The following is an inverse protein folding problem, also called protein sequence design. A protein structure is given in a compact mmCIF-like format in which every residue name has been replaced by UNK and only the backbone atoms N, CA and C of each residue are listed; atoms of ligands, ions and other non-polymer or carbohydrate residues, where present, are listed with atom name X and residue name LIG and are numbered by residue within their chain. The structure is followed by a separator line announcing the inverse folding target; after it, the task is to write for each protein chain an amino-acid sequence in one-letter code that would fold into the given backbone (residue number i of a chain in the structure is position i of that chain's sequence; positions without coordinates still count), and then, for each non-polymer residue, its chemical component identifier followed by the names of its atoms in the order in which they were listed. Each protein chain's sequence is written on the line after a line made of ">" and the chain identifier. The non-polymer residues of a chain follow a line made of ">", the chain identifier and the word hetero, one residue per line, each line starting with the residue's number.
data_IF_738090713648
#
_entry.id   IF_738090713648
#
_cell.length_a   1.000
_cell.length_b   1.000
_cell.length_c   1.000
_cell.angle_alpha   90.00
_cell.angle_beta   90.00
_cell.angle_gamma   90.00
#
_symmetry.space_group_name_H-M   'P 1'
#
loop_
_entity.id
_entity.type
_entity.pdbx_description
1 polymer ?
#
# COMPACT_ATOMS: atom_id res chain seq x y z
N UNK A 1 -24.00 -57.82 3.25
CA UNK A 1 -24.62 -56.98 4.44
C UNK A 1 -23.92 -55.67 4.50
N UNK A 2 -24.86 -54.46 4.13
CA UNK A 2 -24.64 -53.54 4.06
C UNK A 2 -25.24 -52.62 5.44
N UNK A 3 -24.14 -52.27 6.06
CA UNK A 3 -24.72 -51.65 7.68
C UNK A 3 -24.57 -50.26 6.87
N UNK A 4 -26.00 -49.47 7.14
CA UNK A 4 -26.98 -47.95 7.23
C UNK A 4 -26.42 -47.56 8.45
N UNK A 5 -25.64 -46.74 8.68
CA UNK A 5 -25.68 -45.83 9.19
C UNK A 5 -26.54 -44.97 9.88
N UNK A 6 -27.11 -44.74 10.80
CA UNK A 6 -28.41 -43.61 11.37
C UNK A 6 -27.90 -42.30 11.71
N UNK A 7 -28.80 -41.44 10.86
CA UNK A 7 -28.47 -39.91 10.70
C UNK A 7 -28.05 -39.38 12.27
N UNK A 8 -28.40 -40.56 13.31
CA UNK A 8 -28.46 -39.77 14.92
C UNK A 8 -27.03 -40.40 15.26
N UNK A 9 -26.77 -41.27 14.61
CA UNK A 9 -25.17 -42.16 14.87
C UNK A 9 -23.91 -41.31 14.03
N UNK A 10 -24.55 -40.63 12.93
CA UNK A 10 -22.95 -39.62 12.41
C UNK A 10 -23.42 -38.47 12.84
N UNK A 11 -24.54 -37.58 13.73
CA UNK A 11 -24.16 -36.12 14.07
C UNK A 11 -24.37 -36.42 15.58
N UNK A 12 -23.55 -37.49 16.07
CA UNK A 12 -23.37 -38.24 17.55
C UNK A 12 -21.57 -38.31 17.36
N UNK A 13 -21.13 -38.64 15.57
CA UNK A 13 -19.64 -38.62 15.63
C UNK A 13 -19.42 -37.52 15.02
N UNK A 14 -19.98 -36.04 14.94
CA UNK A 14 -19.60 -35.02 14.35
C UNK A 14 -19.90 -34.18 15.77
N UNK A 15 -20.49 -34.26 16.68
CA UNK A 15 -20.48 -33.65 18.24
C UNK A 15 -19.22 -33.84 19.06
N UNK A 16 -19.06 -35.59 18.83
CA UNK A 16 -17.63 -35.71 19.01
C UNK A 16 -16.49 -35.80 19.03
N UNK A 17 -16.46 -35.16 17.33
CA UNK A 17 -15.16 -34.91 17.05
C UNK A 17 -15.43 -32.90 17.10
N UNK A 18 -16.03 -32.61 17.68
CA UNK A 18 -15.92 -30.99 17.77
C UNK A 18 -15.98 -30.09 19.15
N UNK A 19 -15.54 -30.72 20.01
CA UNK A 19 -14.71 -29.71 21.14
C UNK A 19 -13.04 -30.05 21.65
N UNK A 20 -12.45 -29.79 20.64
CA UNK A 20 -11.33 -29.46 21.24
C UNK A 20 -10.80 -28.20 20.68
N UNK A 21 -11.45 -26.71 21.52
CA UNK A 21 -11.15 -25.61 21.56
C UNK A 21 -9.88 -24.97 20.86
N UNK A 22 -9.22 -25.40 20.07
CA UNK A 22 -8.11 -24.90 19.43
C UNK A 22 -8.35 -23.62 18.74
N UNK A 23 -8.44 -22.49 20.21
CA UNK A 23 -8.94 -21.06 19.32
C UNK A 23 -7.63 -20.79 18.20
N UNK A 24 -8.65 -20.56 17.12
CA UNK A 24 -7.56 -20.11 16.16
C UNK A 24 -7.06 -18.24 16.63
N UNK A 25 -5.74 -18.82 17.30
CA UNK A 25 -5.05 -17.59 17.44
C UNK A 25 -4.54 -16.73 16.26
N UNK A 26 -5.24 -16.30 15.08
CA UNK A 26 -4.96 -15.69 13.77
C UNK A 26 -3.19 -15.14 14.27
N UNK A 27 -2.09 -15.93 13.27
CA UNK A 27 -0.75 -15.79 12.99
C UNK A 27 -0.42 -14.60 13.88
N UNK A 28 0.40 -15.11 15.21
CA UNK A 28 1.12 -13.96 15.86
C UNK A 28 2.41 -14.29 15.65
N UNK A 29 2.79 -13.54 14.30
CA UNK A 29 4.12 -13.29 14.45
C UNK A 29 4.67 -12.96 15.69
N UNK A 30 5.96 -13.69 15.90
CA UNK A 30 6.35 -12.98 17.16
C UNK A 30 6.56 -11.53 17.58
N UNK A 31 6.03 -10.85 18.39
CA UNK A 31 6.11 -9.77 19.05
C UNK A 31 7.60 -10.22 19.55
N UNK A 32 8.41 -9.51 18.73
CA UNK A 32 9.92 -9.60 18.96
C UNK A 32 9.36 -7.97 19.12
N UNK A 33 9.27 -7.70 20.19
CA UNK A 33 9.54 -6.06 21.00
C UNK A 33 10.59 -5.44 20.89
N UNK A 34 10.86 -5.84 19.77
CA UNK A 34 11.94 -5.17 19.75
C UNK A 34 11.89 -3.59 18.40
N UNK A 35 11.47 -2.80 19.15
CA UNK A 35 11.80 -1.18 18.81
C UNK A 35 13.05 -0.85 18.12
N UNK A 36 13.79 -1.88 17.84
CA UNK A 36 15.13 -1.50 17.55
C UNK A 36 15.24 -0.98 16.41
N UNK A 37 14.34 -1.53 15.10
CA UNK A 37 14.26 -0.84 13.94
C UNK A 37 12.70 -0.38 13.75
N UNK A 38 12.54 0.48 14.56
CA UNK A 38 11.58 1.29 14.11
C UNK A 38 11.60 2.50 14.13
N UNK A 39 11.18 3.08 12.97
CA UNK A 39 11.25 4.27 12.21
C UNK A 39 10.41 4.78 11.67
N UNK A 40 10.47 5.93 11.56
CA UNK A 40 9.72 6.94 10.72
C UNK A 40 10.14 7.73 9.47
N UNK A 41 9.68 7.45 8.23
CA UNK A 41 9.85 8.17 7.06
C UNK A 41 9.54 9.92 7.29
N UNK A 42 10.49 11.24 7.20
CA UNK A 42 9.20 12.25 6.89
C UNK A 42 9.34 12.43 5.39
N UNK A 43 7.97 12.70 5.06
CA UNK A 43 7.15 12.21 3.61
C UNK A 43 7.60 14.01 3.12
N UNK A 44 7.04 14.63 3.58
CA UNK A 44 7.13 16.27 2.92
C UNK A 44 8.39 17.18 3.12
N UNK A 45 8.37 18.25 2.80
CA UNK A 45 9.57 19.03 2.62
C UNK A 45 10.15 19.15 4.29
N UNK A 46 9.06 19.40 5.42
CA UNK A 46 9.55 19.49 6.55
C UNK A 46 8.54 19.34 7.26
N UNK A 47 8.76 18.68 8.64
CA UNK A 47 7.68 18.42 9.99
C UNK A 47 8.73 19.11 11.03
N UNK A 48 7.54 19.84 11.86
CA UNK A 48 7.94 20.12 12.97
C UNK A 48 7.73 18.92 14.51
N UNK A 49 9.16 18.92 15.09
CA UNK A 49 9.06 18.34 16.48
C UNK A 49 8.74 19.63 17.70
N UNK A 50 7.62 18.95 18.03
CA UNK A 50 7.00 19.92 19.36
C UNK A 50 7.56 18.97 20.66
N UNK A 51 7.34 20.00 21.53
CA UNK A 51 7.60 20.05 23.37
C UNK A 51 6.76 19.01 23.62
N UNK A 52 5.63 18.70 23.11
CA UNK A 52 4.13 18.05 23.37
C UNK A 52 3.52 17.49 22.61
N UNK A 53 2.71 16.62 22.72
CA UNK A 53 2.07 15.84 21.60
C UNK A 53 1.02 16.65 21.45
N UNK A 54 1.39 17.64 20.97
CA UNK A 54 -0.01 19.01 20.64
C UNK A 54 0.57 20.07 19.74
N UNK A 55 -0.22 20.28 18.69
CA UNK A 55 -0.19 20.92 17.44
C UNK A 55 0.24 22.58 18.09
N UNK A 56 -0.23 22.88 19.45
CA UNK A 56 -0.32 24.27 20.02
C UNK A 56 0.96 24.00 20.78
N UNK A 57 2.01 22.82 20.68
CA UNK A 57 2.89 23.39 21.66
C UNK A 57 4.25 23.69 21.04
N UNK A 58 5.12 24.33 21.84
CA UNK A 58 6.37 25.06 21.52
C UNK A 58 6.79 23.98 20.20
N UNK A 59 7.28 24.31 18.89
CA UNK A 59 7.82 23.67 18.23
C UNK A 59 9.52 24.35 18.26
N UNK A 60 9.85 23.02 18.43
CA UNK A 60 11.97 22.71 19.26
C UNK A 60 12.71 22.80 18.25
N UNK A 61 12.74 22.04 17.13
CA UNK A 61 12.91 21.97 15.73
C UNK A 61 12.41 21.57 14.69
N UNK A 62 13.20 21.41 13.11
CA UNK A 62 12.17 20.67 11.92
C UNK A 62 13.19 19.75 11.92
N UNK A 63 12.24 18.44 11.16
CA UNK A 63 12.86 17.52 10.38
C UNK A 63 12.88 17.82 8.70
N UNK A 64 13.03 17.02 8.18
CA UNK A 64 13.49 17.54 6.81
C UNK A 64 12.91 16.14 5.48
N UNK A 65 12.69 15.98 4.44
CA UNK A 65 12.35 15.47 3.38
C UNK A 65 13.11 14.26 3.55
N UNK A 66 12.70 13.01 3.94
CA UNK A 66 13.47 11.67 3.67
C UNK A 66 14.95 11.58 4.77
N UNK A 67 13.94 12.56 6.22
CA UNK A 67 15.25 11.87 7.07
C UNK A 67 14.38 11.14 7.91
N UNK A 68 14.96 9.99 8.42
CA UNK A 68 15.00 8.60 9.49
C UNK A 68 14.87 9.26 11.28
N UNK A 69 13.88 8.89 11.57
CA UNK A 69 13.48 9.31 13.21
C UNK A 69 13.16 8.24 13.69
N UNK A 70 13.77 8.30 14.91
CA UNK A 70 13.58 6.46 15.90
C UNK A 70 12.26 6.95 16.41
N UNK A 71 11.10 5.79 16.07
CA UNK A 71 9.97 6.06 17.14
C UNK A 71 10.35 4.87 18.25
N UNK A 72 10.41 5.93 19.43
CA UNK A 72 10.24 5.29 20.85
C UNK A 72 8.89 4.58 21.36
N UNK A 73 7.57 4.93 21.14
CA UNK A 73 6.76 5.14 21.06
C UNK A 73 5.49 6.07 20.44
N UNK A 74 4.19 5.28 20.35
CA UNK A 74 2.97 6.01 20.09
C UNK A 74 2.37 6.89 21.24
N UNK A 75 1.84 7.49 21.01
CA UNK A 75 1.00 8.58 22.16
C UNK A 75 -0.02 9.41 21.21
N UNK A 76 -1.29 8.95 22.21
CA UNK A 76 -2.82 9.08 21.73
C UNK A 76 -3.17 10.48 22.18
N UNK A 77 -3.41 11.65 21.57
CA UNK A 77 -3.52 12.79 22.29
C UNK A 77 -4.58 13.46 22.66
N UNK A 78 -5.39 13.48 23.74
CA UNK A 78 -6.49 14.38 23.87
C UNK A 78 -6.55 15.20 22.83
N UNK A 79 -5.51 16.27 22.01
CA UNK A 79 -6.12 17.51 21.18
C UNK A 79 -5.29 16.89 19.69
N UNK A 80 -6.52 17.57 19.01
CA UNK A 80 -5.67 17.36 17.31
C UNK A 80 -7.09 16.78 16.70
N UNK A 81 -6.70 16.55 15.39
CA UNK A 81 -8.04 15.63 14.36
C UNK A 81 -8.23 14.12 15.47
N UNK A 82 -9.44 13.98 15.26
CA UNK A 82 -10.38 13.00 16.27
C UNK A 82 -9.78 11.73 15.15
N UNK A 83 -9.99 11.79 14.07
CA UNK A 83 -9.79 10.64 12.82
C UNK A 83 -8.15 10.75 12.81
N UNK A 84 -7.21 11.00 13.01
CA UNK A 84 -5.94 10.35 13.40
C UNK A 84 -5.29 11.62 14.67
N UNK A 85 -5.34 10.69 16.15
CA UNK A 85 -5.19 11.66 17.48
C UNK A 85 -3.89 11.00 17.69
N UNK A 86 -2.56 10.35 16.76
CA UNK A 86 -1.21 9.53 17.02
C UNK A 86 -0.72 10.53 16.48
N UNK A 87 0.55 10.28 17.70
CA UNK A 87 2.37 11.08 17.53
C UNK A 87 2.78 10.55 18.30
N UNK A 88 3.77 10.37 17.37
CA UNK A 88 5.28 9.94 17.88
C UNK A 88 6.45 10.39 18.38
N UNK A 89 6.38 9.50 19.64
CA UNK A 89 7.57 9.92 20.68
C UNK A 89 9.05 9.98 19.68
N UNK A 90 9.77 11.21 19.33
CA UNK A 90 11.31 10.85 18.56
C UNK A 90 12.07 11.52 19.30
N UNK A 91 13.51 12.02 18.94
CA UNK A 91 14.40 12.47 19.84
C UNK A 91 14.18 13.79 19.80
N UNK A 92 14.37 14.10 21.18
CA UNK A 92 13.82 15.84 21.20
C UNK A 92 12.67 16.16 21.32
N UNK A 93 11.51 15.69 21.00
CA UNK A 93 10.00 16.10 21.33
C UNK A 93 9.24 14.71 20.70
N UNK A 94 8.09 15.39 20.11
CA UNK A 94 7.09 14.86 19.06
C UNK A 94 6.90 15.11 18.22
N UNK A 95 6.42 14.40 17.49
CA UNK A 95 5.85 14.72 15.41
C UNK A 95 4.70 14.03 15.24
N UNK A 96 3.49 14.59 14.66
CA UNK A 96 2.18 13.91 13.93
C UNK A 96 2.62 12.67 13.67
N UNK A 97 1.92 11.69 13.05
CA UNK A 97 2.18 10.44 12.40
C UNK A 97 1.59 11.03 10.97
N UNK A 98 0.93 11.99 10.64
CA UNK A 98 0.17 12.23 9.56
C UNK A 98 1.60 12.06 8.05
N UNK A 99 2.40 12.86 8.38
CA UNK A 99 3.62 13.27 7.51
C UNK A 99 4.86 12.62 7.63
N UNK A 100 4.86 11.45 8.30
CA UNK A 100 5.69 10.33 9.02
C UNK A 100 5.46 9.01 8.97
N UNK A 101 5.84 8.06 7.61
CA UNK A 101 5.47 7.23 7.64
C UNK A 101 6.57 5.94 8.04
N UNK A 102 5.71 5.03 9.13
CA UNK A 102 6.23 4.18 9.34
C UNK A 102 7.10 3.33 8.38
N UNK A 103 8.05 2.66 9.07
CA UNK A 103 9.13 1.93 8.07
C UNK A 103 10.18 0.81 8.85
N UNK A 104 10.45 0.12 8.16
CA UNK A 104 11.59 -0.84 8.68
C UNK A 104 12.89 -0.90 8.19
N UNK A 105 13.96 -1.14 8.62
CA UNK A 105 15.18 -1.86 7.67
C UNK A 105 15.08 -3.28 7.84
N UNK A 106 14.75 -3.74 6.39
CA UNK A 106 14.68 -4.87 5.93
C UNK A 106 15.20 -5.30 4.59
N UNK A 107 16.15 -6.31 4.97
CA UNK A 107 17.12 -7.13 3.87
C UNK A 107 16.21 -8.45 3.24
N UNK A 108 16.65 -8.45 2.17
CA UNK A 108 15.50 -10.01 1.44
C UNK A 108 16.87 -10.58 1.03
N UNK A 109 16.80 -12.10 0.98
CA UNK A 109 17.36 -12.82 0.02
C UNK A 109 16.92 -12.13 -1.31
N UNK A 110 18.21 -12.81 -1.96
CA UNK A 110 18.38 -12.06 -3.77
C UNK A 110 17.34 -13.34 -4.40
N UNK A 111 16.60 -12.86 -5.37
CA UNK A 111 16.36 -14.10 -5.95
C UNK A 111 17.06 -14.93 -6.95
N UNK A 112 17.27 -16.55 -6.79
CA UNK A 112 18.33 -16.82 -7.46
C UNK A 112 17.92 -16.88 -9.08
N UNK A 113 16.84 -16.65 -9.67
CA UNK A 113 16.09 -16.25 -11.01
C UNK A 113 15.08 -15.46 -11.21
N UNK A 114 14.49 -14.34 -11.88
CA UNK A 114 13.25 -13.84 -12.14
C UNK A 114 12.79 -14.64 -13.18
N UNK A 115 11.49 -15.09 -13.19
CA UNK A 115 10.79 -15.53 -14.45
C UNK A 115 10.42 -15.01 -15.90
N UNK A 116 10.54 -14.97 -17.40
CA UNK A 116 10.65 -14.16 -18.17
C UNK A 116 9.56 -13.16 -18.23
N UNK A 117 8.16 -13.66 -17.45
CA UNK A 117 6.78 -12.66 -17.46
C UNK A 117 7.31 -11.53 -16.65
N UNK A 118 8.46 -11.72 -15.47
CA UNK A 118 9.05 -10.77 -14.71
C UNK A 118 8.01 -11.16 -13.44
N UNK A 119 8.51 -10.86 -12.49
CA UNK A 119 7.82 -10.86 -10.94
C UNK A 119 7.79 -9.67 -10.10
N UNK A 120 6.78 -9.20 -9.57
CA UNK A 120 6.67 -8.17 -8.71
C UNK A 120 7.39 -8.28 -7.39
N UNK A 121 8.08 -7.11 -6.76
CA UNK A 121 9.23 -6.63 -6.04
C UNK A 121 8.46 -5.49 -4.94
N UNK A 122 8.63 -5.61 -3.87
CA UNK A 122 7.83 -4.71 -2.62
C UNK A 122 9.28 -4.06 -2.39
N UNK A 123 9.22 -2.72 -2.26
CA UNK A 123 10.70 -2.34 -1.49
C UNK A 123 10.46 -2.71 -0.32
N UNK A 124 11.06 -2.78 0.93
CA UNK A 124 11.29 -3.32 2.54
C UNK A 124 12.08 -2.18 3.39
N UNK A 125 13.05 -1.32 2.77
CA UNK A 125 13.80 -0.88 3.36
C UNK A 125 12.75 1.03 3.02
N UNK A 126 13.12 1.97 4.34
CA UNK A 126 12.47 3.27 3.87
C UNK A 126 12.74 3.79 2.59
N UNK A 127 13.77 3.75 2.07
CA UNK A 127 13.70 4.33 0.41
C UNK A 127 14.81 3.03 0.16
N UNK A 128 15.30 3.60 -1.24
CA UNK A 128 16.39 3.41 -2.25
C UNK A 128 16.46 3.92 -3.41
N UNK A 129 17.48 4.03 -3.95
CA UNK A 129 18.27 4.67 -4.16
C UNK A 129 18.60 3.95 -6.06
N UNK A 130 17.17 4.21 -7.25
CA UNK A 130 17.06 3.76 -8.04
C UNK A 130 18.54 4.41 -8.84
N UNK A 131 18.76 3.44 -9.80
CA UNK A 131 20.02 4.17 -11.28
C UNK A 131 19.69 3.51 -12.31
N UNK A 132 20.11 3.90 -13.36
CA UNK A 132 20.24 3.52 -14.31
C UNK A 132 21.51 3.61 -14.90
N UNK A 133 21.80 2.46 -15.98
CA UNK A 133 22.78 2.27 -16.73
C UNK A 133 22.34 2.54 -17.93
N UNK A 134 23.23 3.47 -19.17
CA UNK A 134 23.44 3.83 -20.15
C UNK A 134 24.55 3.66 -20.72
N UNK A 135 24.66 2.95 -21.87
CA UNK A 135 26.04 2.70 -22.40
C UNK A 135 27.07 4.55 -23.14
N UNK A 136 27.08 5.20 -22.83
CA UNK A 136 27.39 6.48 -23.23
C UNK A 136 27.77 7.40 -21.43
N UNK A 137 26.86 6.96 -20.60
CA UNK A 137 26.90 7.90 -19.31
C UNK A 137 27.50 6.76 -18.05
N UNK A 138 27.53 5.64 -18.25
CA UNK A 138 27.57 4.40 -17.19
C UNK A 138 26.36 4.92 -16.08
N UNK A 139 26.64 4.33 -15.13
CA UNK A 139 25.37 4.67 -13.67
C UNK A 139 24.97 5.88 -13.59
N UNK A 140 23.57 6.18 -13.45
CA UNK A 140 23.13 7.44 -13.07
C UNK A 140 21.91 7.43 -12.34
N UNK A 141 21.85 8.11 -11.46
CA UNK A 141 20.95 8.19 -10.14
C UNK A 141 19.21 8.53 -11.08
N UNK A 142 18.28 7.91 -11.20
CA UNK A 142 17.25 7.95 -11.65
C UNK A 142 15.78 8.23 -10.91
N UNK A 143 15.82 7.46 -9.75
CA UNK A 143 14.25 7.49 -8.83
C UNK A 143 15.14 7.22 -7.21
N UNK A 144 13.74 7.95 -6.36
CA UNK A 144 14.00 7.47 -5.41
C UNK A 144 13.34 6.62 -5.11
N UNK A 145 12.77 5.32 -4.91
CA UNK A 145 11.64 4.32 -4.12
C UNK A 145 11.58 4.39 -2.71
N UNK A 146 10.35 4.49 -2.37
CA UNK A 146 10.00 3.90 -1.33
C UNK A 146 9.86 2.79 -0.52
N UNK A 147 9.93 2.79 0.84
CA UNK A 147 8.68 1.31 1.45
C UNK A 147 7.22 1.26 0.96
N UNK A 148 7.13 -0.10 0.82
CA UNK A 148 5.55 -0.39 0.18
C UNK A 148 5.81 -0.13 -1.23
N UNK A 149 6.16 0.47 -1.67
CA UNK A 149 6.00 0.63 -3.57
C UNK A 149 6.10 -0.85 -3.77
N UNK A 150 5.38 -0.88 -5.06
CA UNK A 150 5.73 -2.32 -5.71
C UNK A 150 6.10 -1.96 -7.32
N UNK A 151 7.34 -2.85 -7.78
CA UNK A 151 8.02 -2.72 -9.11
C UNK A 151 7.99 -4.17 -9.89
N UNK A 152 8.07 -4.04 -11.14
CA UNK A 152 8.15 -4.54 -11.74
C UNK A 152 9.44 -5.23 -11.86
N UNK A 153 9.98 -6.66 -11.47
CA UNK A 153 11.41 -7.01 -11.20
C UNK A 153 11.14 -8.18 -12.93
N UNK A 154 12.55 -8.27 -13.52
CA UNK A 154 12.29 -8.56 -14.99
C UNK A 154 13.87 -9.74 -14.84
N UNK A 155 14.94 -8.52 -14.68
CA UNK A 155 16.35 -9.25 -14.00
C UNK A 155 16.88 -9.07 -13.06
N UNK A 156 18.07 -10.12 -12.32
CA UNK A 156 18.68 -9.79 -11.55
C UNK A 156 20.33 -9.50 -12.02
N UNK A 157 21.33 -8.15 -12.38
CA UNK A 157 22.67 -7.93 -12.59
C UNK A 157 23.31 -7.31 -11.99
N UNK A 158 24.39 -7.62 -12.41
CA UNK A 158 25.72 -6.56 -11.45
C UNK A 158 25.53 -4.79 -11.43
N UNK A 159 25.45 -4.84 -10.34
CA UNK A 159 25.07 -3.04 -10.35
C UNK A 159 26.25 -2.56 -10.29
N UNK A 160 26.84 -1.00 -9.87
CA UNK A 160 27.58 -0.14 -9.68
C UNK A 160 29.14 -0.62 -8.86
N UNK A 161 28.31 -1.26 -7.84
CA UNK A 161 29.39 -1.62 -6.60
C UNK A 161 29.66 -2.84 -6.78
N UNK A 162 29.46 -3.80 -7.88
CA UNK A 162 29.84 -5.65 -8.04
C UNK A 162 28.94 -6.06 -7.04
N UNK A 163 27.72 -5.38 -6.70
CA UNK A 163 26.81 -7.00 -5.56
C UNK A 163 25.24 -6.58 -6.46
N UNK A 164 24.50 -7.72 -6.36
CA UNK A 164 23.66 -8.05 -7.10
C UNK A 164 22.20 -7.29 -7.35
N UNK A 165 21.69 -6.45 -7.99
CA UNK A 165 20.82 -5.40 -8.11
C UNK A 165 19.63 -5.91 -9.30
N UNK A 166 18.88 -5.87 -8.72
CA UNK A 166 17.17 -6.07 -9.71
C UNK A 166 16.88 -4.78 -10.62
N UNK A 167 16.87 -5.67 -11.66
CA UNK A 167 16.48 -4.56 -13.23
C UNK A 167 15.16 -4.62 -12.84
N UNK A 168 14.69 -3.64 -12.93
CA UNK A 168 13.21 -2.99 -13.10
C UNK A 168 12.92 -2.44 -14.13
N UNK A 169 11.20 -2.62 -14.75
CA UNK A 169 10.85 -1.64 -15.70
C UNK A 169 9.50 -0.50 -15.29
N UNK A 170 9.47 0.87 -15.57
CA UNK A 170 9.13 1.88 -15.48
C UNK A 170 7.53 1.51 -16.11
N UNK A 171 6.94 0.91 -15.77
CA UNK A 171 5.47 0.36 -16.53
C UNK A 171 5.09 1.67 -17.47
N UNK A 172 5.04 3.32 -17.00
CA UNK A 172 4.54 3.85 -17.97
C UNK A 172 5.39 4.53 -18.49
N UNK A 173 6.85 4.36 -18.48
CA UNK A 173 8.13 5.13 -19.46
C UNK A 173 8.24 3.76 -20.11
N UNK A 174 8.23 2.94 -19.85
CA UNK A 174 9.23 1.50 -20.23
C UNK A 174 10.52 1.75 -20.19
N UNK A 175 11.44 2.24 -19.11
CA UNK A 175 12.28 2.59 -19.12
C UNK A 175 13.20 1.50 -17.87
N UNK A 176 13.98 1.39 -17.71
CA UNK A 176 14.64 -0.22 -17.38
C UNK A 176 15.65 1.08 -16.42
N UNK A 177 15.28 0.63 -15.13
CA UNK A 177 16.27 1.28 -14.00
C UNK A 177 16.99 0.07 -12.98
N UNK A 178 17.41 0.60 -11.90
CA UNK A 178 17.94 -0.71 -11.38
C UNK A 178 18.33 -0.53 -9.54
N UNK A 179 17.60 -1.07 -8.75
CA UNK A 179 17.96 -1.14 -7.73
C UNK A 179 18.89 -2.41 -6.94
N UNK A 180 19.34 -1.61 -5.56
CA UNK A 180 19.93 -3.28 -4.98
C UNK A 180 19.22 -4.47 -4.30
N UNK A 181 19.41 -5.64 -5.06
CA UNK A 181 18.73 -6.50 -5.08
C UNK A 181 17.49 -6.88 -3.48
N UNK A 182 18.49 -6.85 -2.53
CA UNK A 182 18.67 -6.97 -1.19
C UNK A 182 16.99 -6.30 -0.55
N UNK A 183 16.93 -5.01 -1.49
CA UNK A 183 16.20 -4.08 -1.01
C UNK A 183 14.77 -4.31 -1.03
N UNK A 184 14.78 -5.41 -2.20
CA UNK A 184 13.00 -5.57 -2.32
C UNK A 184 12.75 -7.13 -2.14
N UNK A 185 11.57 -7.54 -1.65
CA UNK A 185 10.96 -8.80 -1.50
C UNK A 185 10.12 -8.94 -2.34
N UNK A 186 10.30 -10.16 -3.04
CA UNK A 186 9.45 -10.57 -4.37
C UNK A 186 8.55 -11.35 -3.68
N UNK A 187 7.12 -10.72 -3.92
CA UNK A 187 5.74 -11.06 -3.58
C UNK A 187 5.67 -12.15 -4.34
N UNK A 188 5.01 -13.12 -3.31
CA UNK A 188 4.86 -14.65 -3.85
C UNK A 188 3.42 -14.57 -4.65
N UNK A 189 3.07 -15.84 -5.56
CA UNK A 189 1.79 -15.60 -6.19
C UNK A 189 0.54 -15.98 -4.97
N UNK A 190 0.74 -16.36 -4.04
CA UNK A 190 -0.35 -16.57 -3.26
C UNK A 190 -0.58 -15.46 -2.81
N UNK A 191 -0.14 -14.71 -2.50
CA UNK A 191 -0.46 -12.83 -2.15
C UNK A 191 -1.02 -12.32 -3.23
N UNK A 192 -1.57 -12.78 -4.38
CA UNK A 192 -2.73 -12.49 -5.62
C UNK A 192 -3.69 -13.55 -5.18
N UNK A 193 -3.93 -14.15 -4.42
CA UNK A 193 -5.50 -15.27 -4.54
C UNK A 193 -6.50 -14.55 -4.07
N UNK A 194 -8.11 -14.43 -4.81
CA UNK A 194 -8.50 -13.83 -4.54
C UNK A 194 -9.38 -14.53 -3.24
N UNK A 195 -9.80 -13.14 -2.72
CA UNK A 195 -10.25 -13.29 -1.27
C UNK A 195 -12.02 -13.23 -1.34
N UNK A 196 -12.35 -14.21 -0.78
CA UNK A 196 -13.98 -15.13 -1.26
C UNK A 196 -14.88 -14.79 -3.06
N UNK A 197 -13.74 -15.33 -3.51
CA UNK A 197 -13.89 -16.24 -4.85
C UNK A 197 -15.31 -16.83 -4.86
N UNK A 198 -15.89 -17.45 -4.41
CA UNK A 198 -17.21 -18.14 -4.13
C UNK A 198 -18.73 -17.19 -4.70
N UNK A 199 -18.19 -15.46 -3.94
CA UNK A 199 -19.54 -14.69 -4.02
C UNK A 199 -19.36 -14.14 -5.14
N UNK A 200 -20.57 -14.18 -5.88
CA UNK A 200 -20.59 -13.56 -7.41
C UNK A 200 -20.68 -12.08 -7.23
N UNK A 201 -20.12 -11.63 -8.71
CA UNK A 201 -20.05 -9.89 -8.47
C UNK A 201 -20.89 -9.17 -8.50
N UNK A 202 -22.17 -9.27 -8.52
CA UNK A 202 -23.25 -8.63 -8.27
C UNK A 202 -23.41 -8.89 -7.20
N UNK A 203 -22.76 -9.37 -6.14
CA UNK A 203 -23.19 -9.32 -4.55
C UNK A 203 -21.98 -8.69 -3.81
N UNK A 204 -20.66 -7.88 -4.33
CA UNK A 204 -19.91 -7.35 -3.87
C UNK A 204 -20.39 -5.91 -4.67
N UNK A 205 -20.25 -5.24 -3.33
CA UNK A 205 -20.04 -3.77 -3.45
C UNK A 205 -18.84 -2.98 -2.39
N UNK A 206 -18.39 -1.88 -2.65
CA UNK A 206 -17.93 -0.74 -2.13
C UNK A 206 -18.66 -0.01 -2.04
N UNK A 207 -18.91 0.95 -1.17
CA UNK A 207 -19.18 2.14 -0.41
C UNK A 207 -18.13 3.20 -0.50
N UNK A 208 -18.03 4.05 -1.04
CA UNK A 208 -17.29 5.09 -0.59
C UNK A 208 -18.09 6.11 0.31
N UNK A 209 -17.60 6.55 1.12
CA UNK A 209 -18.28 7.77 2.23
C UNK A 209 -17.34 8.79 2.41
N UNK A 210 -17.34 10.09 1.37
CA UNK A 210 -16.20 11.06 1.49
C UNK A 210 -16.76 11.71 2.79
N UNK A 211 -17.84 12.21 2.98
CA UNK A 211 -17.59 12.68 4.82
C UNK A 211 -17.80 11.83 5.65
N UNK A 212 -17.46 10.65 5.53
CA UNK A 212 -16.65 10.32 6.89
C UNK A 212 -15.18 9.38 6.30
N UNK A 213 -14.58 9.83 5.15
CA UNK A 213 -13.59 9.48 4.79
C UNK A 213 -13.42 7.87 5.48
N UNK A 214 -13.63 6.81 4.65
CA UNK A 214 -14.51 5.65 4.88
C UNK A 214 -14.68 4.70 3.75
N UNK A 215 -14.06 3.27 3.39
CA UNK A 215 -14.84 2.54 2.68
C UNK A 215 -15.20 1.55 3.58
N UNK A 216 -16.28 1.26 3.11
CA UNK A 216 -17.21 -0.23 3.45
C UNK A 216 -16.96 -0.92 2.47
N UNK A 217 -16.60 -2.37 2.15
CA UNK A 217 -16.62 -3.50 1.19
C UNK A 217 -17.89 -4.56 1.61
N UNK A 218 -18.90 -4.48 0.96
CA UNK A 218 -20.05 -5.42 1.35
C UNK A 218 -19.96 -7.54 0.48
N UNK A 219 -20.37 -8.06 0.87
CA UNK A 219 -20.56 -9.38 0.52
C UNK A 219 -22.15 -9.63 1.09
N UNK A 220 -23.36 -9.76 -0.29
CA UNK A 220 -24.76 -9.69 -0.19
C UNK A 220 -25.25 -8.70 1.11
N UNK A 221 -24.91 -7.58 0.79
CA UNK A 221 -25.30 -6.22 2.15
C UNK A 221 -24.60 -6.83 3.25
N UNK A 222 -24.11 -7.73 3.67
CA UNK A 222 -23.08 -8.11 4.63
C UNK A 222 -21.90 -6.88 4.63
N UNK A 223 -20.92 -6.14 5.86
CA UNK A 223 -19.97 -5.48 6.05
C UNK A 223 -18.80 -6.87 5.91
N UNK A 224 -18.09 -6.80 5.23
CA UNK A 224 -16.89 -7.67 5.40
C UNK A 224 -15.39 -6.52 5.68
N UNK A 225 -15.03 -5.28 5.19
CA UNK A 225 -14.40 -4.69 5.47
C UNK A 225 -14.49 -3.62 5.66
N UNK A 226 -13.94 -2.69 6.45
CA UNK A 226 -13.98 -1.15 6.86
C UNK A 226 -12.87 -0.48 6.88
N UNK A 227 -12.60 0.12 6.34
CA UNK A 227 -11.04 1.30 6.53
C UNK A 227 -11.26 2.68 6.75
N UNK A 228 -10.27 3.40 7.42
CA UNK A 228 -10.19 5.07 6.63
C UNK A 228 -9.39 4.89 5.96
N UNK A 229 -9.68 6.10 4.97
CA UNK A 229 -9.44 6.34 3.64
C UNK A 229 -8.71 7.94 3.64
N UNK A 230 -8.06 8.37 2.47
CA UNK A 230 -8.18 9.74 2.21
C UNK A 230 -8.35 9.63 0.51
N UNK A 231 -9.56 10.57 0.60
CA UNK A 231 -10.06 10.91 -0.75
C UNK A 231 -9.77 12.07 -1.00
N UNK A 232 -9.97 12.54 -2.30
CA UNK A 232 -9.86 14.00 -3.30
C UNK A 232 -9.62 15.18 -2.06
N UNK A 233 -9.16 16.10 -2.57
CA UNK A 233 -9.35 17.55 -1.85
C UNK A 233 -10.20 18.02 -3.05
N UNK A 234 -11.06 19.05 -1.84
CA UNK A 234 -12.59 19.97 -2.51
C UNK A 234 -11.84 21.42 -2.99
N UNK A 235 -10.36 21.00 -3.79
CA UNK A 235 -9.89 21.70 -4.86
C UNK A 235 -9.89 21.53 -6.40
N UNK A 236 -9.82 22.73 -7.14
CA UNK A 236 -10.67 22.53 -8.10
C UNK A 236 -9.01 23.70 -8.91
N UNK A 237 -8.07 23.16 -9.63
CA UNK A 237 -6.69 23.95 -10.51
C UNK A 237 -7.52 24.56 -11.71
N UNK A 238 -7.15 25.59 -11.43
CA UNK A 238 -7.40 26.17 -13.24
C UNK A 238 -6.32 25.44 -14.33
N UNK A 239 -7.40 24.98 -15.60
CA UNK A 239 -6.84 24.19 -16.51
C UNK A 239 -6.52 22.99 -16.16
N UNK A 240 -7.02 22.24 -14.73
CA UNK A 240 -6.68 20.98 -14.82
C UNK A 240 -8.43 20.16 -14.32
N UNK A 241 -8.33 18.95 -14.27
CA UNK A 241 -9.83 18.56 -13.78
C UNK A 241 -9.93 18.78 -12.05
N UNK A 242 -11.10 18.67 -11.63
CA UNK A 242 -11.21 18.87 -10.04
C UNK A 242 -10.67 18.25 -9.31
N UNK A 243 -9.98 18.19 -8.15
CA UNK A 243 -9.28 16.84 -7.16
C UNK A 243 -10.27 16.28 -6.77
N UNK A 244 -11.64 16.97 -6.41
CA UNK A 244 -12.74 16.07 -5.49
C UNK A 244 -13.00 14.77 -6.31
N UNK A 245 -12.98 13.50 -5.29
CA UNK A 245 -12.82 12.60 -5.65
C UNK A 245 -14.51 12.33 -6.28
N UNK A 246 -15.37 12.09 -7.38
CA UNK A 246 -16.38 11.97 -8.20
C UNK A 246 -17.74 10.97 -7.59
N UNK A 247 -18.64 12.13 -6.87
CA UNK A 247 -19.22 11.07 -6.76
C UNK A 247 -20.38 10.26 -7.49
N UNK A 248 -20.85 9.07 -6.95
CA UNK A 248 -21.92 8.57 -8.52
C UNK A 248 -21.37 6.99 -8.08
N UNK A 249 -22.40 6.22 -9.31
CA UNK A 249 -22.27 4.50 -9.41
C UNK A 249 -21.29 4.17 -10.33
N UNK A 250 -20.33 3.43 -9.72
CA UNK A 250 -19.03 3.00 -10.98
C UNK A 250 -19.17 1.27 -10.55
N UNK A 251 -17.73 1.40 -11.82
CA UNK A 251 -17.68 0.10 -11.53
C UNK A 251 -15.76 -0.62 -12.05
N UNK A 252 -15.10 -1.10 -10.96
CA UNK A 252 -13.84 -1.63 -10.99
C UNK A 252 -13.63 -1.71 -12.67
N UNK A 253 -12.67 -1.45 -13.50
CA UNK A 253 -12.24 -1.74 -14.71
C UNK A 253 -10.91 -1.84 -14.78
N UNK A 254 -10.39 -1.51 -14.38
CA UNK A 254 -8.49 -1.96 -14.61
C UNK A 254 -8.24 -1.81 -12.93
N UNK A 255 -7.15 -2.99 -13.26
CA UNK A 255 -6.36 -3.42 -11.51
C UNK A 255 -4.65 -3.09 -12.25
N UNK A 256 -3.75 -2.49 -11.52
CA UNK A 256 -2.69 -3.11 -11.50
C UNK A 256 -1.79 -3.33 -10.36
N UNK A 257 -1.23 -3.87 -9.95
CA UNK A 257 -0.08 -4.66 -8.70
C UNK A 257 0.86 -3.13 -8.41
N UNK A 258 1.39 -2.33 -9.38
CA UNK A 258 2.47 -1.38 -9.85
C UNK A 258 2.04 -0.44 -11.16
N UNK A 259 1.51 1.17 -10.02
CA UNK A 259 1.15 1.95 -10.81
C UNK A 259 2.04 3.25 -10.93
N UNK A 260 2.48 3.81 -12.26
CA UNK A 260 3.54 4.91 -12.11
C UNK A 260 2.34 6.05 -12.45
N UNK A 261 1.63 6.95 -10.92
CA UNK A 261 1.29 7.99 -11.16
C UNK A 261 2.08 9.22 -11.15
N UNK A 262 2.29 10.16 -12.10
CA UNK A 262 2.65 11.19 -11.68
C UNK A 262 2.72 12.17 -13.33
N UNK A 263 3.32 13.09 -13.96
CA UNK A 263 3.59 13.86 -14.54
C UNK A 263 4.01 13.42 -15.82
N UNK A 264 4.54 11.83 -15.30
CA UNK A 264 5.26 10.74 -16.76
C UNK A 264 6.77 11.36 -17.14
N UNK A 265 7.20 12.12 -16.28
CA UNK A 265 8.90 12.64 -16.47
C UNK A 265 9.97 12.14 -16.25
N UNK A 266 11.06 11.51 -16.32
CA UNK A 266 12.08 11.14 -16.37
C UNK A 266 12.67 11.90 -15.05
N UNK A 267 12.87 11.84 -13.87
CA UNK A 267 13.23 12.95 -12.89
C UNK A 267 14.20 12.06 -11.59
N UNK A 268 15.14 12.30 -10.96
CA UNK A 268 15.67 12.02 -10.07
C UNK A 268 15.40 13.24 -8.66
N UNK A 269 14.32 13.93 -8.99
CA UNK A 269 14.33 14.75 -7.98
C UNK A 269 12.73 14.41 -7.41
N UNK A 270 13.10 14.61 -5.88
CA UNK A 270 11.71 13.70 -4.71
C UNK A 270 11.19 14.96 -4.53
N UNK A 271 11.40 15.91 -5.22
CA UNK A 271 10.02 17.54 -5.16
C UNK A 271 9.00 16.63 -6.42
N UNK A 272 9.82 16.16 -7.71
CA UNK A 272 8.63 16.27 -8.30
C UNK A 272 7.64 15.41 -7.90
N UNK A 273 6.75 15.79 -8.62
CA UNK A 273 5.52 14.90 -8.52
C UNK A 273 5.73 13.16 -9.46
N UNK A 274 6.17 12.84 -9.13
CA UNK A 274 6.79 11.17 -10.26
C UNK A 274 6.76 10.18 -8.85
N UNK A 275 5.63 9.45 -8.39
CA UNK A 275 5.74 8.00 -7.47
C UNK A 275 5.58 6.73 -8.79
N UNK A 276 6.74 6.54 -8.90
CA UNK A 276 6.32 4.90 -9.34
C UNK A 276 6.60 3.92 -8.64
N UNK A 277 5.72 2.94 -9.22
CA UNK A 277 5.50 1.88 -8.25
C UNK A 277 4.17 1.92 -7.18
N UNK A 278 3.41 2.82 -7.41
CA UNK A 278 2.17 2.90 -6.58
C UNK A 278 0.76 1.37 -6.44
N UNK A 279 1.45 1.25 -5.35
CA UNK A 279 0.91 -0.93 -5.11
C UNK A 279 -0.27 -0.93 -5.14
N UNK A 280 -1.01 -1.74 -6.03
CA UNK A 280 -1.91 -2.21 -5.77
C UNK A 280 -3.34 -1.45 -6.03
N UNK A 281 -2.89 -0.61 -7.38
CA UNK A 281 -4.20 -0.14 -7.69
C UNK A 281 -5.36 -0.51 -8.94
N UNK A 282 -6.57 0.03 -8.32
CA UNK A 282 -7.88 -0.35 -8.84
C UNK A 282 -8.80 0.55 -9.08
N UNK A 283 -8.53 0.82 -10.42
CA UNK A 283 -9.32 2.19 -10.96
C UNK A 283 -10.21 1.54 -10.99
N UNK A 284 -11.63 2.73 -10.75
CA UNK A 284 -12.99 2.65 -10.95
C UNK A 284 -13.47 3.80 -11.71
N UNK A 285 -13.05 4.92 -11.71
CA UNK A 285 -13.70 5.97 -12.65
C UNK A 285 -12.66 6.21 -13.87
N UNK A 286 -13.32 6.63 -15.30
CA UNK A 286 -12.41 6.60 -16.57
C UNK A 286 -11.47 8.15 -16.33
N UNK A 287 -11.75 8.71 -15.36
CA UNK A 287 -10.98 10.28 -15.08
C UNK A 287 -9.62 9.63 -14.50
N UNK A 288 -9.25 8.41 -14.52
CA UNK A 288 -8.28 7.84 -13.64
C UNK A 288 -8.00 7.89 -12.22
N UNK A 289 -9.72 7.65 -11.79
CA UNK A 289 -9.69 7.55 -10.06
C UNK A 289 -9.63 6.02 -9.89
N UNK A 290 -8.64 5.89 -8.67
CA UNK A 290 -8.57 4.24 -7.84
C UNK A 290 -8.62 4.56 -6.49
N UNK A 291 -8.48 3.35 -6.19
CA UNK A 291 -8.08 2.93 -5.19
C UNK A 291 -6.11 2.63 -5.23
N UNK A 292 -5.91 2.69 -4.16
CA UNK A 292 -4.54 2.23 -4.24
C UNK A 292 -3.52 2.82 -2.86
N UNK A 293 -2.97 1.60 -2.56
CA UNK A 293 -1.82 1.96 -1.26
C UNK A 293 -0.98 3.07 -1.63
N UNK A 294 -0.37 3.59 -0.22
CA UNK A 294 -0.30 5.36 -0.45
C UNK A 294 0.95 5.03 0.59
N UNK A 295 2.25 5.13 0.64
CA UNK A 295 3.60 5.06 0.68
C UNK A 295 3.94 6.56 1.49
N UNK A 296 3.25 7.42 0.91
CA UNK A 296 3.45 9.27 1.33
C UNK A 296 2.75 9.91 2.34
N UNK A 297 1.81 9.33 2.88
CA UNK A 297 1.23 10.00 4.60
C UNK A 297 0.60 8.96 5.09
N UNK A 298 0.63 9.11 6.33
CA UNK A 298 0.07 8.32 7.11
C UNK A 298 -1.33 9.32 7.72
N UNK A 299 -2.42 9.62 7.13
CA UNK A 299 -3.43 10.82 7.33
C UNK A 299 -5.04 10.27 6.87
N UNK A 300 -5.09 9.21 7.03
CA UNK A 300 -6.38 8.75 6.67
C UNK A 300 -7.28 9.13 7.73
N UNK A 301 -8.55 8.87 7.25
CA UNK A 301 -9.50 9.95 7.51
C UNK A 301 -10.04 11.55 7.38
N UNK A 302 -9.14 11.93 6.66
CA UNK A 302 -9.28 13.39 5.98
C UNK A 302 -8.10 13.12 4.49
N UNK A 303 -9.29 14.07 3.30
CA UNK A 303 -8.75 14.38 2.21
C UNK A 303 -7.77 14.85 1.98
N UNK A 304 -6.54 14.03 1.11
CA UNK A 304 -5.33 14.47 0.84
C UNK A 304 -4.88 14.09 -0.92
N UNK A 305 -5.58 13.44 -1.67
CA UNK A 305 -5.37 12.80 -2.83
C UNK A 305 -5.89 14.31 -3.99
N UNK A 306 -5.73 14.36 -5.25
CA UNK A 306 -5.98 15.00 -6.89
C UNK A 306 -7.03 13.80 -7.24
N UNK A 307 -7.96 13.10 -6.56
CA UNK A 307 -9.18 12.80 -7.01
C UNK A 307 -9.12 10.88 -5.76
N UNK A 308 -8.14 10.25 -6.62
CA UNK A 308 -8.32 8.77 -5.84
C UNK A 308 -8.49 8.63 -4.41
N UNK A 309 -8.53 7.41 -3.91
CA UNK A 309 -8.81 6.99 -2.58
C UNK A 309 -7.40 6.37 -2.28
N UNK A 310 -6.62 6.89 -1.27
CA UNK A 310 -5.66 6.73 -0.68
C UNK A 310 -5.79 5.57 0.46
N UNK A 311 -4.91 4.33 0.56
CA UNK A 311 -5.26 3.71 1.53
C UNK A 311 -3.97 3.39 1.87
N UNK A 312 -3.56 2.70 3.27
CA UNK A 312 -2.92 1.49 3.73
C UNK A 312 -2.25 1.10 2.81
N UNK A 313 -1.16 0.59 2.19
CA UNK A 313 -0.82 -0.48 1.13
C UNK A 313 -1.63 -1.91 1.00
N UNK A 314 -1.37 -2.57 2.43
CA UNK A 314 -2.04 -3.97 3.34
C UNK A 314 -3.54 -4.30 2.67
N UNK A 315 -4.49 -2.57 2.84
CA UNK A 315 -5.18 -2.71 2.94
C UNK A 315 -5.83 -2.58 1.28
N UNK A 316 -5.17 -2.11 0.79
CA UNK A 316 -5.77 -1.97 -1.13
C UNK A 316 -4.84 -2.85 -1.55
N UNK A 317 -4.01 -3.66 -1.00
CA UNK A 317 -3.95 -4.89 -1.68
C UNK A 317 -4.88 -6.43 -1.11
N UNK A 318 -5.65 -5.80 -0.17
CA UNK A 318 -6.92 -6.39 0.51
C UNK A 318 -7.98 -6.33 0.14
N UNK A 319 -8.29 -5.01 -0.77
CA UNK A 319 -9.14 -4.16 -2.03
C UNK A 319 -8.93 -5.13 -3.24
N UNK A 320 -7.72 -4.73 -3.66
CA UNK A 320 -7.51 -5.26 -5.25
C UNK A 320 -7.38 -7.26 -5.13
N UNK A 321 -7.22 -7.87 -4.01
CA UNK A 321 -7.59 -8.98 -4.41
C UNK A 321 -8.82 -9.45 -4.11
N UNK A 322 -9.57 -8.73 -3.63
CA UNK A 322 -11.63 -9.12 -3.23
C UNK A 322 -12.16 -8.47 -3.66
N UNK A 323 -12.08 -7.59 -4.72
CA UNK A 323 -12.64 -6.63 -5.99
C UNK A 323 -12.21 -7.89 -7.65
N UNK A 324 -13.70 -7.83 -8.50
CA UNK A 324 -13.14 -8.32 -9.62
C UNK A 324 -12.99 -7.86 -10.58
N UNK A 325 -12.43 -7.48 -12.04
CA UNK A 325 -11.72 -9.28 -12.32
C UNK A 325 -10.67 -9.48 -11.33
N UNK A 326 -10.48 -10.83 -11.12
CA UNK A 326 -8.96 -11.55 -10.54
C UNK A 326 -8.41 -11.11 -11.47
N UNK A 327 -7.05 -10.85 -10.96
CA UNK A 327 -5.57 -10.80 -11.64
C UNK A 327 -4.89 -11.41 -10.84
N UNK A 328 -3.85 -12.35 -12.00
CA UNK A 328 -2.75 -13.50 -11.60
C UNK A 328 -1.56 -12.39 -11.44
N UNK A 329 -0.45 -13.21 -10.36
CA UNK A 329 0.59 -12.34 -10.59
C UNK A 329 1.22 -12.32 -11.40
N UNK A 330 1.23 -12.90 -12.65
CA UNK A 330 1.68 -11.99 -13.65
C UNK A 330 1.24 -11.33 -14.58
N UNK A 331 0.40 -10.66 -14.11
CA UNK A 331 -0.86 -10.00 -15.11
C UNK A 331 -0.36 -8.22 -14.51
N UNK A 332 -0.06 -7.68 -15.26
CA UNK A 332 0.71 -6.10 -15.50
C UNK A 332 -0.66 -5.10 -15.10
N UNK A 333 -1.65 -5.58 -16.07
CA UNK A 333 -3.09 -4.79 -15.81
C UNK A 333 -4.19 -5.79 -16.64
N UNK A 334 -4.80 -5.50 -15.21
CA UNK A 334 -6.59 -6.74 -15.25
C UNK A 334 -7.25 -6.17 -15.49
N UNK A 335 -8.32 -5.51 -16.84
CA UNK A 335 -9.06 -5.02 -17.21
C UNK A 335 -10.56 -6.01 -17.30
N UNK A 336 -11.45 -5.42 -17.07
CA UNK A 336 -12.95 -6.20 -17.11
C UNK A 336 -14.01 -5.19 -16.94
N UNK A 337 -15.29 -5.57 -16.63
CA UNK A 337 -16.20 -5.28 -15.87
C UNK A 337 -16.56 -6.11 -14.21
N UNK A 338 -16.67 -4.89 -13.58
CA UNK A 338 -16.00 -5.47 -11.96
C UNK A 338 -16.61 -4.98 -10.86
N UNK A 339 -16.41 -5.04 -10.03
CA UNK A 339 -16.96 -5.04 -8.61
C UNK A 339 -17.67 -3.30 -8.70
N UNK A 340 -18.86 -3.19 -8.30
CA UNK A 340 -19.28 -1.97 -7.82
C UNK A 340 -19.02 -1.55 -7.36
N UNK A 341 -19.08 -0.19 -7.21
CA UNK A 341 -18.37 1.51 -6.48
C UNK A 341 -19.25 2.26 -6.26
N UNK A 342 -19.84 2.77 -4.76
CA UNK A 342 -20.55 2.96 -5.18
C UNK A 342 -20.19 4.71 -4.26
N UNK A 343 -20.24 6.10 -4.35
CA UNK A 343 -19.22 6.99 -4.04
C UNK A 343 -20.39 7.90 -3.28
N UNK A 344 -20.52 8.63 -2.16
CA UNK A 344 -21.33 9.39 -1.70
C UNK A 344 -20.75 10.59 -0.91
#
# INVERSE_FOLDING_TARGET
>A
MGTTISRRAFLKLLSAAGVTGLGFRPFSGEDSNSTANDIGRVTVRSVSVYARPSDKSQILFQRYRDELVNIYYEVIADEGPAYNPVWYRVWGGYMHRANVVRSQIRYNPVAESIPETGQLGEVTVPFTQAMRYTGSQGWETLYRLYNSSAHWVHAVEEGPDGEPWYKLIDELLGVDYHVPARHLRMVQPEEFAPISPDVPQHKKKIEVIIGHQKIICYEDDVAVFETNVSTGLDYSPPGQLPWNTPKGSFNVFSKMPSKHMGDGRLSGNPEDYELPGVPWTTFFETSGVAFHGTYWHDDFGTPRSHGCVNMRSEEAKWVFRWVTPISAPETVEQRGYGTRVIVS
#
